data_IF_999163864204
#
_entry.id   IF_999163864204
#
_cell.length_a   1.000
_cell.length_b   1.000
_cell.length_c   1.000
_cell.angle_alpha   90.00
_cell.angle_beta   90.00
_cell.angle_gamma   90.00
#
_symmetry.space_group_name_H-M   'P 1'
#
loop_
_entity.id
_entity.type
_entity.pdbx_description
1 polymer ?
#
# COMPACT_ATOMS: atom_id res chain seq x y z
N UNK A 1 16.68 -8.31 -3.09
CA UNK A 1 15.96 -9.25 -2.45
C UNK A 1 14.89 -9.85 -3.06
N UNK A 2 15.25 -11.13 -3.06
CA UNK A 2 13.98 -11.79 -4.30
C UNK A 2 12.87 -12.09 -3.68
N UNK A 3 11.81 -11.46 -3.78
CA UNK A 3 10.19 -11.26 -3.68
C UNK A 3 9.86 -13.06 -4.36
N UNK A 4 9.54 -14.08 -3.20
CA UNK A 4 8.15 -14.72 -3.91
C UNK A 4 7.12 -14.50 -4.35
N UNK A 5 6.43 -14.10 -5.64
CA UNK A 5 5.16 -13.43 -6.20
C UNK A 5 4.83 -14.77 -6.65
N UNK A 6 3.82 -15.17 -6.85
CA UNK A 6 2.94 -16.80 -7.40
C UNK A 6 1.37 -15.28 -7.55
N UNK A 7 1.62 -15.40 -8.99
CA UNK A 7 0.20 -14.85 -9.08
C UNK A 7 -0.89 -15.83 -9.42
N UNK A 8 -2.28 -15.36 -8.83
CA UNK A 8 -3.23 -16.05 -9.31
C UNK A 8 -4.26 -15.43 -10.59
N UNK A 9 -3.76 -13.94 -11.47
CA UNK A 9 -4.41 -13.60 -12.27
C UNK A 9 -3.21 -13.25 -12.74
N UNK A 10 -3.42 -12.26 -13.98
CA UNK A 10 -2.60 -11.21 -14.72
C UNK A 10 -2.19 -9.78 -13.83
N UNK A 11 -0.89 -10.15 -13.56
CA UNK A 11 -0.60 -8.91 -13.00
C UNK A 11 -0.38 -7.59 -13.53
N UNK A 12 -0.84 -6.29 -13.32
CA UNK A 12 -0.95 -5.21 -13.96
C UNK A 12 0.40 -4.66 -13.29
N UNK A 13 1.95 -4.57 -13.78
CA UNK A 13 2.99 -4.38 -13.24
C UNK A 13 3.12 -2.75 -13.81
N UNK A 14 3.24 -1.65 -12.98
CA UNK A 14 4.08 -0.63 -12.96
C UNK A 14 5.42 -0.34 -12.71
N UNK A 15 6.13 0.23 -13.33
CA UNK A 15 7.87 0.46 -12.95
C UNK A 15 7.71 1.54 -13.14
N UNK A 16 8.49 2.70 -11.84
CA UNK A 16 8.88 3.81 -11.89
C UNK A 16 10.19 4.13 -10.96
N UNK A 17 11.16 5.35 -11.74
CA UNK A 17 11.90 5.71 -10.60
C UNK A 17 11.89 7.01 -10.31
N UNK A 18 12.15 7.21 -8.66
CA UNK A 18 12.00 8.85 -8.16
C UNK A 18 12.84 8.74 -7.43
N UNK A 19 13.73 9.80 -8.27
CA UNK A 19 14.92 10.29 -7.57
C UNK A 19 14.00 11.42 -6.49
N UNK A 20 14.88 11.03 -4.73
CA UNK A 20 14.39 11.74 -3.92
C UNK A 20 15.55 11.37 -3.27
N UNK A 21 15.29 12.73 -2.14
CA UNK A 21 16.13 13.10 -0.68
C UNK A 21 15.87 12.39 0.55
N UNK A 22 16.65 11.09 1.01
CA UNK A 22 16.07 10.36 2.13
C UNK A 22 16.73 11.08 3.08
N UNK A 23 16.79 11.68 4.07
CA UNK A 23 17.69 12.13 4.91
C UNK A 23 19.02 12.92 4.63
N UNK A 24 19.81 12.53 4.48
CA UNK A 24 21.31 13.39 4.01
C UNK A 24 21.77 12.20 2.66
N UNK A 25 20.87 11.27 2.10
CA UNK A 25 21.25 10.82 0.99
C UNK A 25 20.07 10.88 -0.01
N UNK A 26 20.69 11.08 -1.10
CA UNK A 26 20.25 11.11 -2.60
C UNK A 26 19.93 10.24 -3.50
N UNK A 27 19.06 9.32 -3.88
CA UNK A 27 19.20 8.49 -4.26
C UNK A 27 18.02 8.22 -5.30
N UNK A 28 18.08 7.09 -6.38
CA UNK A 28 16.86 6.94 -7.51
C UNK A 28 16.66 5.55 -6.97
N UNK A 29 14.93 6.20 -5.98
CA UNK A 29 13.99 4.96 -5.83
C UNK A 29 13.73 4.11 -6.97
N UNK A 30 13.62 2.78 -7.34
CA UNK A 30 12.63 2.10 -7.94
C UNK A 30 11.35 1.30 -7.36
N UNK A 31 10.23 2.44 -7.79
CA UNK A 31 9.33 1.88 -7.07
C UNK A 31 8.62 0.50 -8.66
N UNK A 32 8.39 -0.37 -7.98
CA UNK A 32 7.48 -1.38 -8.74
C UNK A 32 6.36 -2.13 -7.89
N UNK A 33 5.04 -1.59 -8.52
CA UNK A 33 3.97 -1.83 -8.30
C UNK A 33 3.11 -2.93 -8.86
N UNK A 34 2.43 -3.55 -8.25
CA UNK A 34 2.06 -5.15 -8.80
C UNK A 34 0.57 -5.05 -8.51
N UNK A 35 -0.32 -4.86 -8.97
CA UNK A 35 -1.87 -5.16 -9.01
C UNK A 35 -2.51 -6.14 -9.58
N UNK A 36 -3.61 -6.94 -8.56
CA UNK A 36 -3.78 -8.48 -8.78
C UNK A 36 -3.53 -9.19 -7.94
N UNK A 37 -4.35 -9.95 -7.70
CA UNK A 37 -4.24 -11.23 -6.49
C UNK A 37 -3.10 -11.61 -7.03
N UNK A 38 -2.61 -12.32 -6.31
CA UNK A 38 -1.19 -13.33 -6.06
C UNK A 38 -0.57 -13.05 -4.41
N UNK A 39 -0.31 -14.24 -4.48
CA UNK A 39 0.71 -14.60 -3.16
C UNK A 39 1.84 -13.86 -2.92
N UNK A 40 2.29 -13.24 -1.73
CA UNK A 40 3.39 -12.81 -1.49
C UNK A 40 4.25 -13.61 0.00
N UNK A 41 5.24 -13.70 0.04
CA UNK A 41 6.21 -14.00 0.75
C UNK A 41 6.34 -12.60 1.63
N UNK A 42 6.36 -12.24 2.31
CA UNK A 42 6.61 -10.59 3.47
C UNK A 42 8.14 -11.21 3.99
N UNK A 43 8.50 -10.09 4.53
CA UNK A 43 9.89 -10.06 5.00
C UNK A 43 10.11 -10.88 6.41
N UNK A 44 9.27 -11.34 7.07
CA UNK A 44 9.10 -12.50 7.89
C UNK A 44 8.94 -14.07 7.76
N UNK A 45 8.84 -13.93 6.29
CA UNK A 45 8.73 -15.51 5.44
C UNK A 45 7.43 -15.93 5.46
N UNK A 46 6.49 -15.03 5.68
CA UNK A 46 4.78 -15.63 6.10
C UNK A 46 4.48 -15.42 4.67
N UNK A 47 3.34 -16.04 4.40
CA UNK A 47 2.71 -16.04 3.03
C UNK A 47 1.60 -15.55 3.21
N UNK A 48 1.36 -14.28 2.11
CA UNK A 48 -0.04 -13.50 2.55
C UNK A 48 -0.42 -13.39 1.30
N UNK A 49 -1.60 -13.67 1.38
CA UNK A 49 -3.02 -13.35 0.00
C UNK A 49 -3.16 -11.67 -0.11
N UNK A 50 -2.81 -11.20 -1.56
CA UNK A 50 -2.71 -9.42 -1.39
C UNK A 50 -3.44 -9.51 -2.70
N UNK A 51 -4.04 -8.03 -2.94
CA UNK A 51 -4.69 -7.11 -4.02
C UNK A 51 -3.76 -6.66 -4.58
N UNK A 52 -2.79 -6.40 -3.69
CA UNK A 52 -1.82 -5.61 -4.01
C UNK A 52 -0.41 -4.81 -3.72
N UNK A 53 0.61 -5.45 -4.19
CA UNK A 53 1.81 -5.32 -3.41
C UNK A 53 2.86 -3.95 -4.18
N UNK A 54 4.21 -3.26 -3.78
CA UNK A 54 4.73 -2.15 -4.07
C UNK A 54 6.16 -2.73 -3.38
N UNK A 55 7.20 -2.39 -3.72
CA UNK A 55 8.62 -2.51 -3.87
C UNK A 55 9.10 -1.09 -3.70
N UNK A 56 9.84 -0.56 -2.68
CA UNK A 56 10.03 0.39 -3.07
C UNK A 56 11.85 0.27 -2.96
N UNK A 57 12.73 -0.10 -4.29
CA UNK A 57 14.24 -0.25 -3.20
C UNK A 57 15.45 1.20 -4.20
N UNK A 58 15.51 1.71 -3.16
CA UNK A 58 16.45 2.52 -2.73
C UNK A 58 18.03 2.41 -3.22
N UNK A 59 18.33 1.18 -3.31
CA UNK A 59 19.47 0.81 -3.12
C UNK A 59 20.32 0.10 -2.00
N UNK A 60 21.48 -0.15 -2.03
CA UNK A 60 22.15 -1.25 -0.57
C UNK A 60 22.45 -0.20 0.42
N UNK A 61 22.17 1.04 0.23
CA UNK A 61 22.81 2.14 1.87
C UNK A 61 20.85 2.09 2.02
N UNK A 62 20.19 2.14 1.52
CA UNK A 62 18.53 2.41 2.11
C UNK A 62 17.97 1.10 2.06
N UNK A 63 18.39 0.14 1.43
CA UNK A 63 17.17 -0.87 1.35
C UNK A 63 16.16 -1.07 0.61
N UNK A 64 15.16 -1.64 0.79
CA UNK A 64 14.01 -1.89 0.11
C UNK A 64 12.93 -2.06 0.91
N UNK A 65 12.24 -1.26 0.44
CA UNK A 65 10.86 -1.01 1.30
C UNK A 65 9.69 -2.14 0.45
N UNK A 66 8.90 -2.85 1.15
CA UNK A 66 7.64 -3.57 0.94
C UNK A 66 6.62 -3.44 1.61
N UNK A 67 5.52 -2.89 1.00
CA UNK A 67 3.84 -2.42 1.69
C UNK A 67 2.91 -3.41 0.70
N UNK A 68 2.35 -3.64 1.21
CA UNK A 68 0.75 -4.61 0.67
C UNK A 68 -0.09 -3.83 0.95
N UNK A 69 -1.46 -4.59 0.39
CA UNK A 69 -3.09 -4.74 0.71
C UNK A 69 -3.45 -6.13 1.18
N UNK A 70 -3.27 -6.71 1.88
CA UNK A 70 -4.23 -8.24 2.51
C UNK A 70 -5.14 -8.49 2.01
N UNK A 71 -5.34 -9.38 1.04
CA UNK A 71 -6.87 -9.48 1.12
C UNK A 71 -7.74 -9.91 1.39
N UNK A 72 -8.86 -9.41 1.71
CA UNK A 72 -9.97 -9.61 2.27
C UNK A 72 -11.36 -10.41 1.70
N UNK A 73 -11.60 -11.67 2.48
CA UNK A 73 -13.18 -12.21 1.97
C UNK A 73 -13.76 -11.48 2.14
N UNK A 74 -14.03 -10.46 3.02
CA UNK A 74 -14.92 -9.74 3.29
C UNK A 74 -15.47 -8.30 2.09
N UNK A 75 -16.59 -8.95 1.65
CA UNK A 75 -17.26 -7.94 0.61
C UNK A 75 -18.01 -6.84 1.17
N UNK A 76 -17.84 -6.08 1.55
CA UNK A 76 -18.06 -4.44 1.74
C UNK A 76 -19.10 -4.16 0.56
N UNK A 77 -20.61 -3.97 1.23
CA UNK A 77 -21.33 -3.08 0.55
C UNK A 77 -21.50 -1.82 0.30
N UNK A 78 -21.59 -1.65 -1.16
CA UNK A 78 -21.73 -0.02 -1.49
C UNK A 78 -22.69 0.73 -0.22
N UNK A 79 -23.39 0.28 0.18
CA UNK A 79 -24.65 0.77 1.12
C UNK A 79 -23.86 0.84 2.75
N UNK A 80 -22.98 -0.27 3.29
CA UNK A 80 -22.29 0.09 4.24
C UNK A 80 -21.14 0.57 3.88
N UNK A 81 -20.13 1.04 2.53
CA UNK A 81 -19.33 1.60 2.58
C UNK A 81 -19.93 3.78 2.50
N UNK A 82 -21.28 3.96 2.17
CA UNK A 82 -21.60 4.69 1.93
C UNK A 82 -22.00 5.50 3.24
N UNK A 83 -22.71 4.60 4.17
CA UNK A 83 -22.57 4.89 5.60
C UNK A 83 -21.50 5.24 6.34
N UNK A 84 -20.54 4.17 6.35
CA UNK A 84 -19.08 4.87 6.78
C UNK A 84 -18.65 5.64 6.59
N UNK A 85 -18.64 5.98 5.22
CA UNK A 85 -18.27 7.57 4.94
C UNK A 85 -19.24 8.62 5.69
N UNK A 86 -20.19 8.39 5.41
CA UNK A 86 -21.05 9.73 6.06
C UNK A 86 -20.21 9.44 7.89
N UNK A 87 -20.31 8.26 8.42
CA UNK A 87 -20.14 8.47 9.74
C UNK A 87 -18.72 9.12 9.79
N UNK A 88 -17.55 9.20 9.37
CA UNK A 88 -16.38 9.68 8.67
C UNK A 88 -16.59 11.22 8.73
N UNK A 89 -17.64 11.69 8.17
CA UNK A 89 -17.46 12.75 8.01
C UNK A 89 -18.48 13.70 8.90
N UNK A 90 -18.83 13.02 9.51
CA UNK A 90 -19.69 13.81 10.53
C UNK A 90 -18.66 13.78 12.05
N UNK A 91 -17.93 12.41 12.13
CA UNK A 91 -16.95 12.61 13.47
C UNK A 91 -15.75 13.78 12.89
N UNK A 92 -15.29 13.96 11.61
CA UNK A 92 -14.59 14.93 11.34
C UNK A 92 -14.87 16.04 11.30
N UNK A 93 -16.26 16.30 11.01
CA UNK A 93 -16.72 17.93 11.09
C UNK A 93 -16.64 18.22 12.69
N UNK A 94 -17.38 17.29 13.58
CA UNK A 94 -17.16 17.68 14.82
C UNK A 94 -16.08 17.56 15.46
N UNK A 95 -15.00 17.35 15.32
CA UNK A 95 -13.64 17.55 15.27
C UNK A 95 -12.98 18.29 15.06
N UNK A 96 -13.42 19.25 13.80
CA UNK A 96 -12.99 20.33 13.71
C UNK A 96 -13.84 21.61 14.18
N UNK A 97 -14.84 21.11 14.36
CA UNK A 97 -15.72 22.57 15.19
C UNK A 97 -15.12 22.26 16.82
N UNK A 98 -14.83 21.28 17.25
CA UNK A 98 -14.65 21.24 18.42
C UNK A 98 -13.38 21.80 19.32
N UNK A 99 -12.55 21.96 17.81
CA UNK A 99 -10.91 22.26 17.79
C UNK A 99 -10.90 24.14 17.16
N UNK A 100 -11.99 24.55 17.08
CA UNK A 100 -12.28 25.65 16.31
C UNK A 100 -11.50 25.98 15.25
N UNK A 101 -11.89 24.77 14.47
CA UNK A 101 -10.54 25.15 13.15
C UNK A 101 -12.10 25.41 12.03
N UNK A 102 -13.51 25.14 12.25
CA UNK A 102 -14.40 25.53 11.62
C UNK A 102 -15.32 26.18 11.73
#
# INVERSE_FOLDING_TARGET
>A
MDLNIEPLEELVVTVKTVHEKIGRYETDTVITRRKGLHWLTDMSGARVLVDESATMDSGPKLGTTLCFTPHSDVVVSEEERAANRERIRQVATKVMIDMGIW
#
